data_IF_626997265528
#
_entry.id   IF_626997265528
#
_cell.length_a   1.000
_cell.length_b   1.000
_cell.length_c   1.000
_cell.angle_alpha   90.00
_cell.angle_beta   90.00
_cell.angle_gamma   90.00
#
_symmetry.space_group_name_H-M   'P 1'
#
loop_
_entity.id
_entity.type
_entity.pdbx_description
1 polymer ?
#
# COMPACT_ATOMS: atom_id res chain seq x y z
N UNK A 1 -55.92 18.49 35.49
CA UNK A 1 -55.23 17.52 34.34
C UNK A 1 -53.99 17.89 34.35
N UNK A 2 -53.46 16.55 35.03
CA UNK A 2 -52.07 16.84 35.12
C UNK A 2 -51.71 16.52 33.74
N UNK A 3 -50.42 17.07 32.54
CA UNK A 3 -49.78 16.11 31.75
C UNK A 3 -48.26 15.37 32.12
N UNK A 4 -48.29 13.88 31.92
CA UNK A 4 -47.56 13.17 32.34
C UNK A 4 -46.12 13.60 31.48
N UNK A 5 -44.80 13.78 31.94
CA UNK A 5 -43.66 13.75 31.00
C UNK A 5 -43.17 12.46 31.29
N UNK A 6 -42.81 11.52 29.78
CA UNK A 6 -42.16 10.61 29.92
C UNK A 6 -40.51 10.96 29.25
N UNK A 7 -40.10 10.62 30.58
CA UNK A 7 -38.72 10.42 31.18
C UNK A 7 -37.95 9.29 30.32
N UNK A 8 -37.01 9.82 29.39
CA UNK A 8 -36.14 9.07 28.48
C UNK A 8 -35.22 8.18 29.03
N UNK A 9 -34.68 6.82 29.53
CA UNK A 9 -33.70 6.85 30.32
C UNK A 9 -32.47 7.25 29.58
N UNK A 10 -31.50 8.15 30.82
CA UNK A 10 -30.65 8.93 30.14
C UNK A 10 -29.19 7.68 30.27
N UNK A 11 -28.96 7.86 29.01
CA UNK A 11 -27.92 6.80 29.06
C UNK A 11 -26.29 7.64 29.29
N UNK A 12 -25.76 7.62 30.21
CA UNK A 12 -24.65 7.91 30.60
C UNK A 12 -23.41 7.18 29.95
N UNK A 13 -22.82 8.24 28.86
CA UNK A 13 -21.57 7.51 28.64
C UNK A 13 -20.47 7.90 29.26
N UNK A 14 -19.59 7.11 29.34
CA UNK A 14 -18.17 7.56 30.33
C UNK A 14 -17.30 7.45 29.61
N UNK A 15 -17.17 8.62 28.94
CA UNK A 15 -15.97 9.02 28.06
C UNK A 15 -14.47 8.31 28.82
N UNK A 16 -13.66 7.12 28.73
CA UNK A 16 -12.70 7.11 29.45
C UNK A 16 -11.34 8.02 28.39
N UNK A 17 -11.66 8.71 28.64
CA UNK A 17 -10.36 9.24 27.91
C UNK A 17 -9.32 8.93 28.17
N UNK A 18 -8.76 8.13 27.66
CA UNK A 18 -7.51 7.27 27.32
C UNK A 18 -6.71 8.36 26.32
N UNK A 19 -5.92 9.48 27.10
CA UNK A 19 -5.55 10.24 26.02
C UNK A 19 -4.00 9.66 26.05
N UNK A 20 -3.93 8.36 24.94
CA UNK A 20 -2.59 8.16 24.61
C UNK A 20 -1.64 9.49 24.25
N UNK A 21 -0.36 9.76 24.42
CA UNK A 21 0.59 10.39 24.43
C UNK A 21 1.00 9.74 23.22
N UNK A 22 0.81 10.09 21.60
CA UNK A 22 1.64 9.61 20.87
C UNK A 22 3.03 9.70 20.93
N UNK A 23 4.13 9.08 21.46
CA UNK A 23 5.05 9.32 21.78
C UNK A 23 5.71 8.99 19.94
N UNK A 24 5.93 10.21 19.21
CA UNK A 24 6.41 10.26 17.84
C UNK A 24 7.71 10.57 18.20
N UNK A 25 8.71 9.97 17.75
CA UNK A 25 10.17 9.26 18.01
C UNK A 25 10.36 9.40 16.25
N UNK A 26 11.45 10.65 15.99
CA UNK A 26 11.70 11.30 14.60
C UNK A 26 13.23 10.99 14.39
N UNK A 27 13.72 10.39 13.72
CA UNK A 27 15.03 10.04 12.97
C UNK A 27 15.36 10.65 11.74
N UNK A 28 16.13 11.29 11.61
CA UNK A 28 16.91 11.84 9.87
C UNK A 28 17.52 11.13 9.56
N UNK A 29 17.56 10.18 8.63
CA UNK A 29 18.51 9.75 7.95
C UNK A 29 19.41 10.23 7.15
N UNK A 30 20.32 10.42 6.78
CA UNK A 30 21.40 11.02 5.82
C UNK A 30 22.11 10.10 4.62
N UNK A 31 22.08 10.64 4.06
CA UNK A 31 23.11 10.10 2.98
C UNK A 31 24.04 9.09 3.14
N UNK A 32 24.21 9.23 3.68
CA UNK A 32 25.61 8.18 5.04
C UNK A 32 24.97 7.16 5.41
N UNK A 33 23.44 7.06 5.51
CA UNK A 33 22.66 6.06 6.17
C UNK A 33 21.99 5.21 5.29
N UNK A 34 21.83 4.80 3.98
CA UNK A 34 21.42 4.67 2.83
C UNK A 34 22.16 4.72 1.78
N UNK A 35 22.22 3.50 1.20
CA UNK A 35 22.80 3.40 -0.29
C UNK A 35 21.70 3.82 -1.52
N UNK A 36 22.06 4.71 -2.35
CA UNK A 36 21.11 4.70 -4.07
C UNK A 36 21.62 3.58 -4.94
N UNK A 37 20.55 2.77 -5.21
CA UNK A 37 20.79 1.36 -6.18
C UNK A 37 20.35 1.40 -7.23
N UNK A 38 19.93 2.84 -7.71
CA UNK A 38 19.11 2.56 -8.69
C UNK A 38 18.54 4.59 -9.12
N UNK A 39 18.57 4.82 -10.08
CA UNK A 39 17.78 6.51 -10.27
C UNK A 39 17.86 6.51 -11.83
N UNK A 40 16.98 7.66 -12.39
CA UNK A 40 16.65 7.68 -13.76
C UNK A 40 14.97 7.26 -14.07
N UNK A 41 14.41 6.22 -12.73
CA UNK A 41 12.79 5.63 -12.62
C UNK A 41 12.03 6.82 -12.72
N UNK A 42 10.88 6.44 -13.80
CA UNK A 42 9.59 7.06 -13.91
C UNK A 42 8.93 6.88 -12.71
N UNK A 43 9.45 7.68 -11.61
CA UNK A 43 8.32 7.05 -10.37
C UNK A 43 8.13 5.83 -10.00
N UNK A 44 9.01 5.13 -9.37
CA UNK A 44 8.73 4.04 -9.25
C UNK A 44 8.02 3.32 -7.96
N UNK A 45 7.29 2.10 -7.92
CA UNK A 45 6.52 1.96 -7.37
C UNK A 45 6.93 0.31 -6.75
N UNK A 46 5.92 -0.19 -6.00
CA UNK A 46 5.69 -1.54 -5.68
C UNK A 46 6.89 -2.50 -5.34
N UNK A 47 8.26 -2.47 -4.86
CA UNK A 47 9.19 -2.91 -4.85
C UNK A 47 9.48 -4.46 -4.38
N UNK A 48 9.85 -5.46 -4.74
CA UNK A 48 9.82 -6.68 -4.30
C UNK A 48 11.64 -7.38 -4.62
N UNK A 49 12.06 -7.74 -3.65
CA UNK A 49 13.59 -8.05 -3.31
C UNK A 49 13.45 -9.59 -3.89
N UNK A 50 14.46 -10.13 -5.08
CA UNK A 50 14.06 -11.13 -5.69
C UNK A 50 15.28 -11.71 -4.84
N UNK A 51 15.23 -13.42 -4.86
CA UNK A 51 16.52 -14.66 -4.02
C UNK A 51 17.70 -13.89 -4.89
N UNK A 52 18.20 -13.54 -6.01
CA UNK A 52 18.82 -13.22 -6.88
C UNK A 52 19.73 -11.87 -6.61
N UNK A 53 18.60 -11.23 -5.67
CA UNK A 53 19.52 -9.65 -5.17
C UNK A 53 18.92 -8.69 -5.96
N UNK A 54 18.47 -9.25 -6.96
CA UNK A 54 17.42 -8.05 -8.35
C UNK A 54 16.50 -7.59 -7.21
N UNK A 55 15.66 -6.49 -7.68
CA UNK A 55 14.30 -5.70 -6.76
C UNK A 55 13.83 -5.68 -8.62
N UNK A 56 12.34 -6.32 -8.34
CA UNK A 56 11.70 -5.82 -9.43
C UNK A 56 10.80 -4.65 -8.94
N UNK A 57 10.54 -3.83 -9.75
CA UNK A 57 9.58 -2.70 -9.37
C UNK A 57 8.90 -2.02 -10.35
N UNK A 58 7.84 -1.57 -10.52
CA UNK A 58 6.76 -0.78 -11.82
C UNK A 58 7.45 0.35 -11.38
N UNK A 59 7.20 1.09 -12.93
CA UNK A 59 7.39 2.37 -12.89
C UNK A 59 6.17 3.01 -13.27
N UNK A 60 5.43 3.48 -12.90
CA UNK A 60 3.86 3.97 -12.88
C UNK A 60 3.48 5.25 -14.09
N UNK A 61 4.80 5.87 -14.71
CA UNK A 61 5.14 7.12 -15.45
C UNK A 61 5.45 6.34 -16.66
N UNK A 62 6.04 5.82 -16.56
CA UNK A 62 6.84 4.60 -17.93
C UNK A 62 5.70 4.20 -18.18
N UNK A 63 5.00 2.75 -17.36
CA UNK A 63 4.18 1.30 -17.58
C UNK A 63 4.80 0.62 -17.72
N UNK A 64 5.76 0.09 -17.16
CA UNK A 64 6.71 -0.85 -17.31
C UNK A 64 6.23 -1.54 -15.90
N UNK A 65 7.21 -2.69 -15.85
CA UNK A 65 7.42 -3.91 -14.96
C UNK A 65 8.82 -3.63 -15.25
N UNK A 66 9.91 -3.29 -14.02
CA UNK A 66 11.31 -2.87 -14.26
C UNK A 66 12.19 -3.85 -13.95
N UNK A 67 13.16 -4.53 -13.72
CA UNK A 67 14.11 -5.34 -12.83
C UNK A 67 15.58 -4.47 -12.63
N UNK A 68 15.84 -3.91 -11.67
CA UNK A 68 17.44 -3.61 -11.16
C UNK A 68 17.75 -4.39 -10.58
N UNK A 69 18.81 -4.78 -11.58
CA UNK A 69 20.25 -5.93 -11.43
C UNK A 69 20.61 -5.78 -9.70
N UNK A 70 21.60 -5.83 -8.91
CA UNK A 70 22.59 -5.99 -7.97
C UNK A 70 23.69 -4.64 -8.47
N UNK A 71 23.43 -5.02 -9.63
CA UNK A 71 24.38 -3.66 -10.60
C UNK A 71 23.99 -2.39 -10.81
N UNK A 72 22.74 -2.44 -10.21
CA UNK A 72 22.04 -1.06 -10.73
C UNK A 72 21.57 -1.05 -11.94
N UNK A 73 22.18 -1.88 -12.77
CA UNK A 73 21.36 -2.00 -14.22
C UNK A 73 20.06 -2.21 -14.04
N UNK A 74 19.10 -1.62 -15.11
CA UNK A 74 17.97 -1.86 -15.15
C UNK A 74 17.37 -2.51 -16.45
N UNK A 75 16.10 -3.33 -16.63
CA UNK A 75 16.20 -4.50 -17.42
C UNK A 75 14.35 -4.14 -17.31
N UNK A 76 13.87 -3.87 -18.35
CA UNK A 76 12.33 -3.77 -18.93
C UNK A 76 11.68 -5.09 -18.50
N UNK A 77 11.04 -5.45 -17.79
CA UNK A 77 10.42 -7.09 -18.03
C UNK A 77 9.15 -7.54 -18.83
N UNK A 78 8.59 -6.30 -18.53
CA UNK A 78 6.87 -6.29 -19.83
C UNK A 78 6.63 -4.71 -19.72
N UNK A 79 6.07 -4.67 -20.87
CA UNK A 79 5.78 -3.14 -21.34
C UNK A 79 4.21 -3.30 -20.60
N UNK A 80 3.49 -2.88 -19.81
CA UNK A 80 1.85 -2.59 -19.08
C UNK A 80 1.02 -1.73 -19.41
N UNK A 81 1.78 -0.40 -20.22
CA UNK A 81 0.50 0.72 -19.84
C UNK A 81 -0.13 1.28 -18.93
N UNK A 82 -0.61 2.06 -18.88
CA UNK A 82 -1.71 2.85 -18.09
C UNK A 82 -0.59 3.49 -17.20
N UNK A 83 -1.09 2.65 -15.53
CA UNK A 83 -0.43 3.02 -14.64
C UNK A 83 -0.15 1.30 -13.61
N UNK A 84 0.61 0.72 -13.97
CA UNK A 84 1.09 -0.10 -12.74
C UNK A 84 1.46 0.51 -11.42
N UNK A 85 1.49 0.08 -10.44
CA UNK A 85 1.38 0.22 -9.12
C UNK A 85 1.83 -0.86 -7.77
N UNK A 86 1.31 -1.44 -7.25
CA UNK A 86 1.44 -2.41 -6.21
C UNK A 86 2.07 -3.46 -7.46
N UNK A 87 3.08 -4.30 -6.74
CA UNK A 87 3.13 -5.78 -7.29
C UNK A 87 3.11 -6.72 -6.59
N UNK A 88 3.17 -8.31 -6.40
CA UNK A 88 3.58 -9.57 -5.63
C UNK A 88 3.55 -10.44 -6.41
N UNK A 89 4.60 -11.35 -6.05
CA UNK A 89 4.40 -12.72 -6.36
C UNK A 89 3.36 -13.33 -5.94
N UNK A 90 2.91 -14.32 -6.98
CA UNK A 90 1.74 -15.09 -6.55
C UNK A 90 1.97 -16.44 -6.54
N UNK A 91 1.47 -17.84 -6.63
CA UNK A 91 1.37 -19.36 -7.19
C UNK A 91 1.81 -19.13 -7.94
N UNK A 92 2.51 -20.07 -8.28
CA UNK A 92 3.62 -20.30 -9.47
C UNK A 92 4.74 -19.06 -9.93
N UNK A 93 4.67 -18.60 -8.81
CA UNK A 93 6.20 -17.60 -9.09
C UNK A 93 5.94 -16.63 -10.21
N UNK A 94 4.38 -16.22 -10.90
CA UNK A 94 4.02 -15.01 -11.51
C UNK A 94 4.03 -13.62 -10.53
N UNK A 95 4.24 -12.57 -11.62
CA UNK A 95 4.34 -11.34 -11.02
C UNK A 95 2.75 -10.56 -11.22
N UNK A 96 1.90 -10.63 -9.71
CA UNK A 96 0.67 -9.97 -10.45
C UNK A 96 0.30 -8.31 -10.18
N UNK A 97 0.37 -7.96 -10.98
CA UNK A 97 -0.07 -5.78 -10.75
C UNK A 97 -1.10 -5.38 -10.72
N UNK A 98 -1.49 -4.49 -9.54
CA UNK A 98 -2.68 -3.42 -9.82
C UNK A 98 -1.89 -2.64 -11.03
N UNK A 99 -2.86 -2.32 -11.52
CA UNK A 99 -2.93 -1.22 -12.62
C UNK A 99 -3.68 -0.37 -12.76
N UNK A 100 -3.27 1.07 -11.98
CA UNK A 100 -4.56 1.87 -11.86
C UNK A 100 -5.05 2.81 -13.10
N UNK A 101 -4.30 2.51 -14.47
CA UNK A 101 -5.00 2.82 -15.45
C UNK A 101 -4.46 4.53 -15.96
N UNK A 102 -3.53 5.01 -15.21
CA UNK A 102 -2.29 6.16 -15.55
C UNK A 102 -2.73 7.77 -14.49
N UNK A 103 -2.35 8.04 -14.61
CA UNK A 103 -2.38 9.64 -14.34
C UNK A 103 -1.56 10.47 -15.01
N UNK A 104 -2.23 11.90 -14.99
CA UNK A 104 -1.45 13.23 -15.25
C UNK A 104 -0.45 13.34 -15.06
N UNK A 105 0.77 14.01 -15.26
CA UNK A 105 1.64 14.56 -14.70
C UNK A 105 2.12 15.55 -14.50
N UNK A 106 2.22 16.29 -13.11
CA UNK A 106 3.65 17.35 -12.97
C UNK A 106 5.09 16.75 -13.27
N UNK A 107 5.83 17.84 -13.96
CA UNK A 107 7.14 17.11 -13.96
C UNK A 107 7.58 18.86 -13.95
N UNK A 108 8.53 19.00 -13.05
CA UNK A 108 9.59 19.71 -12.79
C UNK A 108 11.28 20.02 -12.17
N UNK A 109 11.80 20.42 -12.03
CA UNK A 109 13.59 20.33 -11.35
C UNK A 109 13.34 19.28 -10.60
N UNK A 110 12.42 19.23 -9.58
CA UNK A 110 12.32 17.88 -8.26
C UNK A 110 11.64 16.37 -8.71
N UNK A 111 11.19 16.46 -10.09
CA UNK A 111 11.14 15.20 -10.53
C UNK A 111 9.33 15.36 -10.74
N UNK A 112 9.24 14.00 -11.04
CA UNK A 112 7.64 13.27 -11.35
C UNK A 112 6.66 13.56 -10.06
N UNK A 113 5.25 13.91 -10.46
CA UNK A 113 4.55 13.86 -9.14
C UNK A 113 2.72 13.92 -9.71
N UNK A 114 2.31 12.63 -9.73
CA UNK A 114 0.59 12.12 -10.24
C UNK A 114 -0.24 13.01 -9.98
N UNK A 115 -1.10 13.66 -10.64
CA UNK A 115 -2.09 14.53 -10.03
C UNK A 115 -3.58 14.07 -10.71
N UNK A 116 -3.91 14.48 -12.02
CA UNK A 116 -5.41 13.56 -12.07
C UNK A 116 -5.24 12.28 -12.14
N UNK A 117 -6.47 11.88 -12.91
CA UNK A 117 -7.05 11.12 -13.91
C UNK A 117 -6.70 11.83 -15.77
N UNK A 118 -6.19 10.85 -15.95
CA UNK A 118 -5.83 11.49 -17.28
C UNK A 118 -6.92 11.02 -18.37
N UNK A 119 -6.65 12.13 -19.64
CA UNK A 119 -7.48 11.81 -21.01
C UNK A 119 -7.51 10.57 -21.43
N UNK A 120 -6.07 9.86 -21.52
CA UNK A 120 -6.13 8.55 -21.96
C UNK A 120 -6.12 7.49 -20.90
N UNK A 121 -6.99 7.68 -19.72
CA UNK A 121 -7.28 6.98 -18.89
C UNK A 121 -7.75 5.37 -19.32
N UNK A 122 -6.58 3.90 -18.72
CA UNK A 122 -6.98 3.11 -19.87
C UNK A 122 -7.98 2.09 -18.52
N UNK A 123 -8.91 2.40 -17.72
CA UNK A 123 -9.14 1.60 -16.61
C UNK A 123 -8.35 0.75 -15.83
N UNK A 124 -8.76 0.69 -14.35
CA UNK A 124 -8.37 -0.12 -13.48
C UNK A 124 -8.78 -1.53 -13.68
N UNK A 125 -7.26 -2.14 -13.41
CA UNK A 125 -7.75 -3.75 -13.75
C UNK A 125 -6.00 -4.28 -12.97
N UNK A 126 -6.64 -5.74 -12.55
CA UNK A 126 -5.51 -6.50 -12.14
C UNK A 126 -4.75 -7.63 -13.24
N UNK A 127 -3.13 -7.44 -13.49
CA UNK A 127 -2.61 -7.68 -14.55
C UNK A 127 -1.66 -9.03 -13.80
N UNK A 128 -1.40 -10.08 -14.29
CA UNK A 128 -0.82 -10.97 -14.30
C UNK A 128 0.24 -11.31 -15.19
N UNK A 129 1.81 -11.28 -14.63
CA UNK A 129 2.99 -11.59 -15.42
C UNK A 129 3.83 -12.80 -15.44
N UNK A 130 3.98 -13.42 -16.64
CA UNK A 130 5.29 -13.83 -16.41
C UNK A 130 6.58 -13.58 -16.41
N UNK A 131 7.42 -14.09 -15.66
CA UNK A 131 8.73 -12.91 -15.28
C UNK A 131 9.53 -13.80 -16.57
N UNK A 132 9.53 -15.01 -17.08
CA UNK A 132 10.47 -15.38 -17.98
C UNK A 132 10.02 -14.59 -19.57
N UNK A 133 9.01 -15.10 -19.88
CA UNK A 133 8.47 -14.39 -21.04
C UNK A 133 7.99 -12.80 -21.43
N UNK A 134 8.07 -12.19 -20.39
CA UNK A 134 7.04 -10.79 -19.96
C UNK A 134 5.91 -10.56 -20.65
N UNK A 135 5.14 -12.38 -20.95
CA UNK A 135 3.92 -11.84 -21.14
C UNK A 135 2.88 -11.39 -20.35
N UNK A 136 2.02 -10.62 -20.64
CA UNK A 136 1.20 -9.80 -19.75
C UNK A 136 -0.58 -10.53 -19.71
N UNK A 137 -1.07 -10.96 -19.26
CA UNK A 137 -2.84 -11.44 -19.15
C UNK A 137 -3.36 -10.39 -18.27
N UNK A 138 -4.40 -9.86 -18.93
CA UNK A 138 -5.45 -9.32 -18.02
C UNK A 138 -6.44 -10.25 -16.76
N UNK A 139 -6.17 -10.14 -15.46
CA UNK A 139 -6.49 -11.08 -15.08
C UNK A 139 -8.39 -10.86 -14.13
N UNK A 140 -8.14 -9.12 -13.95
CA UNK A 140 -9.84 -8.67 -13.38
C UNK A 140 -10.08 -6.99 -13.88
N UNK A 141 -11.05 -6.66 -14.07
CA UNK A 141 -11.38 -5.21 -14.82
C UNK A 141 -12.24 -5.10 -14.01
N UNK A 142 -13.29 -5.74 -12.72
CA UNK A 142 -14.51 -5.27 -12.39
C UNK A 142 -14.95 -6.29 -11.84
N UNK A 143 -15.87 -5.98 -10.69
CA UNK A 143 -16.71 -6.63 -9.32
C UNK A 143 -18.20 -6.30 -9.19
N UNK A 144 -18.57 -7.48 -9.28
CA UNK A 144 -20.10 -7.45 -9.51
C UNK A 144 -20.89 -5.96 -10.45
N UNK A 145 -20.06 -6.35 -11.84
CA UNK A 145 -20.69 -5.29 -12.60
C UNK A 145 -20.25 -3.91 -12.51
N UNK A 146 -19.59 -3.76 -11.29
CA UNK A 146 -18.86 -2.64 -11.02
C UNK A 146 -17.04 -1.89 -11.19
N UNK A 147 -17.34 -1.46 -12.14
CA UNK A 147 -15.46 -1.35 -12.86
C UNK A 147 -14.26 -1.06 -11.82
N UNK A 148 -13.03 -1.81 -11.95
CA UNK A 148 -12.16 -1.55 -11.00
C UNK A 148 -11.30 -0.17 -11.68
N UNK A 149 -11.33 0.98 -10.52
CA UNK A 149 -10.87 2.51 -10.80
C UNK A 149 -9.66 3.05 -10.72
N UNK A 150 -8.80 2.34 -9.72
CA UNK A 150 -7.39 2.57 -9.27
C UNK A 150 -6.86 1.72 -8.57
N UNK A 151 -6.72 0.67 -8.80
CA UNK A 151 -5.82 -0.83 -8.34
C UNK A 151 -4.58 0.05 -7.57
N UNK A 152 -3.82 -0.06 -6.49
CA UNK A 152 -3.04 0.49 -5.94
C UNK A 152 -1.96 -0.57 -5.31
N UNK A 153 -2.40 -1.04 -4.36
CA UNK A 153 -1.49 -2.19 -3.62
C UNK A 153 -2.25 -3.69 -3.18
N UNK A 154 -1.17 -4.21 -3.29
CA UNK A 154 -1.34 -5.72 -3.04
C UNK A 154 -0.72 -6.81 -2.36
N UNK A 155 -1.12 -7.86 -0.95
CA UNK A 155 -0.77 -8.73 -1.06
C UNK A 155 -1.48 -10.54 -0.89
N UNK A 156 -0.42 -11.54 -0.94
CA UNK A 156 -0.90 -12.87 -0.72
C UNK A 156 -1.23 -12.98 0.44
N UNK A 157 -2.68 -13.92 0.66
CA UNK A 157 -2.27 -15.08 1.74
C UNK A 157 -1.74 -16.10 1.22
N UNK A 158 -1.85 -17.38 2.52
CA UNK A 158 -1.18 -18.33 2.56
C UNK A 158 -1.84 -19.35 1.06
N UNK A 159 -2.97 -18.79 1.24
CA UNK A 159 -4.15 -19.93 0.64
C UNK A 159 -4.08 -19.51 -0.86
N UNK A 160 -3.52 -18.97 -1.43
CA UNK A 160 -3.85 -18.28 -2.98
C UNK A 160 -4.77 -17.21 -3.18
N UNK A 161 -5.43 -16.39 -2.30
CA UNK A 161 -6.18 -15.47 -2.75
C UNK A 161 -5.06 -14.34 -2.54
N UNK A 162 -5.29 -13.09 -3.15
CA UNK A 162 -4.80 -12.15 -2.17
C UNK A 162 -5.97 -10.68 -1.80
N UNK A 163 -5.27 -9.60 -1.34
CA UNK A 163 -6.15 -8.44 -1.10
C UNK A 163 -5.10 -7.63 -1.72
N UNK A 164 -5.97 -6.39 -1.91
CA UNK A 164 -5.53 -5.40 -2.91
C UNK A 164 -6.50 -4.15 -2.24
N UNK A 165 -5.98 -2.91 -2.42
CA UNK A 165 -6.86 -1.54 -2.58
C UNK A 165 -7.06 -1.07 -4.00
N UNK A 166 -8.34 -0.47 -4.17
CA UNK A 166 -9.13 0.34 -5.60
C UNK A 166 -8.60 1.69 -4.93
N UNK A 167 -7.48 2.18 -4.66
CA UNK A 167 -8.15 3.90 -4.29
C UNK A 167 -8.83 4.60 -5.16
N UNK A 168 -9.28 4.71 -6.26
CA UNK A 168 -9.95 4.90 -6.90
C UNK A 168 -9.33 6.69 -7.67
N UNK A 169 -9.76 7.27 -8.28
CA UNK A 169 -9.34 8.23 -9.40
C UNK A 169 -9.65 9.71 -8.77
N UNK A 170 -9.24 10.71 -8.99
CA UNK A 170 -9.50 11.49 -8.80
C UNK A 170 -9.24 13.15 -10.12
N UNK A 171 -10.61 13.78 -10.41
CA UNK A 171 -10.99 14.22 -11.40
C UNK A 171 -11.28 15.37 -10.95
N UNK A 172 -11.28 16.82 -11.74
CA UNK A 172 -11.38 17.84 -11.32
C UNK A 172 -11.82 18.47 -10.51
N UNK A 173 -13.56 18.06 -10.25
CA UNK A 173 -14.51 18.35 -9.43
C UNK A 173 -14.94 17.29 -8.64
N UNK A 174 -14.20 16.14 -8.51
CA UNK A 174 -15.23 14.67 -8.37
C UNK A 174 -13.93 13.64 -8.11
N UNK A 175 -14.24 12.82 -7.19
CA UNK A 175 -13.43 11.57 -7.22
C UNK A 175 -14.00 10.27 -6.82
N UNK A 176 -13.29 9.19 -6.69
CA UNK A 176 -14.18 7.96 -6.65
C UNK A 176 -13.93 7.63 -5.10
N UNK A 177 -15.01 6.99 -5.29
CA UNK A 177 -15.08 6.24 -3.28
C UNK A 177 -14.13 4.93 -3.41
N UNK A 178 -12.92 4.52 -2.84
CA UNK A 178 -12.45 3.67 -2.64
C UNK A 178 -12.57 2.25 -2.17
N UNK A 179 -12.10 1.58 -2.37
CA UNK A 179 -12.43 -0.02 -1.39
C UNK A 179 -11.58 -0.68 -1.24
N UNK A 180 -11.60 -1.91 -0.66
CA UNK A 180 -10.78 -3.24 -0.19
C UNK A 180 -11.47 -4.15 -0.68
N UNK A 181 -10.67 -4.80 -1.42
CA UNK A 181 -11.40 -6.36 -2.48
C UNK A 181 -10.46 -7.77 -1.91
N UNK A 182 -10.76 -8.68 -2.06
CA UNK A 182 -10.00 -10.35 -1.87
C UNK A 182 -10.61 -10.54 -3.19
N UNK A 183 -9.34 -11.29 -3.91
CA UNK A 183 -9.33 -12.53 -5.04
C UNK A 183 -8.67 -13.34 -5.23
N UNK A 184 -9.35 -14.28 -6.30
CA UNK A 184 -8.39 -15.23 -6.48
C UNK A 184 -7.23 -15.41 -7.39
N UNK A 185 -6.38 -16.04 -7.21
CA UNK A 185 -5.38 -16.03 -8.36
C UNK A 185 -5.40 -16.48 -9.73
N UNK A 186 -6.65 -17.33 -9.38
CA UNK A 186 -7.04 -18.35 -10.75
C UNK A 186 -8.01 -17.58 -11.34
N UNK A 187 -8.47 -16.41 -10.94
CA UNK A 187 -9.37 -15.19 -11.66
C UNK A 187 -10.86 -15.81 -11.02
N UNK A 188 -11.20 -16.88 -10.70
CA UNK A 188 -12.26 -17.57 -10.33
C UNK A 188 -13.26 -16.71 -9.60
N UNK A 189 -13.21 -15.86 -8.58
CA UNK A 189 -13.53 -15.07 -7.60
C UNK A 189 -12.71 -13.85 -6.95
N UNK A 190 -13.87 -12.73 -7.05
CA UNK A 190 -13.45 -11.50 -6.69
C UNK A 190 -15.07 -10.63 -5.86
N UNK A 191 -14.58 -10.13 -4.63
CA UNK A 191 -15.61 -9.32 -4.22
C UNK A 191 -14.81 -8.12 -3.05
N UNK A 192 -15.55 -7.22 -3.11
CA UNK A 192 -15.34 -6.31 -2.09
C UNK A 192 -15.44 -6.33 -0.77
N UNK A 193 -14.30 -6.24 0.20
CA UNK A 193 -14.42 -6.61 1.66
C UNK A 193 -15.29 -5.40 1.97
N UNK A 194 -14.20 -4.27 2.04
CA UNK A 194 -15.08 -2.53 2.72
C UNK A 194 -14.71 -1.50 1.18
N UNK A 195 -16.11 -0.99 1.96
CA UNK A 195 -16.05 0.27 0.75
C UNK A 195 -17.57 0.99 1.60
N UNK A 196 -17.62 2.24 1.57
CA UNK A 196 -16.67 2.96 1.17
C UNK A 196 -15.19 3.38 2.10
N UNK A 197 -13.76 3.30 1.46
CA UNK A 197 -12.67 3.60 2.05
C UNK A 197 -11.80 5.04 1.50
N UNK A 198 -11.56 6.08 2.29
CA UNK A 198 -11.22 7.00 1.78
C UNK A 198 -9.49 6.92 1.52
N UNK A 199 -9.39 6.87 -0.30
CA UNK A 199 -8.49 6.41 -1.25
C UNK A 199 -7.09 5.59 -0.31
N UNK A 200 -8.06 3.90 -0.14
CA UNK A 200 -7.48 3.19 0.70
C UNK A 200 -5.79 2.77 -0.51
N UNK A 201 -4.48 2.90 -0.19
CA UNK A 201 -3.52 2.57 -0.63
C UNK A 201 -2.78 1.65 -0.07
N UNK A 202 -1.40 1.52 0.44
CA UNK A 202 -1.01 0.26 1.09
C UNK A 202 -1.73 -0.15 2.07
N UNK A 203 -1.65 -2.07 1.49
CA UNK A 203 -2.35 -3.10 2.46
C UNK A 203 -1.16 -4.10 2.42
N UNK A 204 -1.47 -4.85 4.10
CA UNK A 204 -0.48 -5.62 3.99
C UNK A 204 -1.05 -6.94 5.46
N UNK A 205 -0.73 -7.98 5.54
CA UNK A 205 -1.49 -8.94 6.64
C UNK A 205 -0.45 -8.96 7.47
N UNK A 206 -1.14 -9.23 8.88
CA UNK A 206 -0.49 -9.34 10.01
C UNK A 206 0.55 -10.73 9.90
N UNK A 207 1.13 -10.98 11.08
CA UNK A 207 2.48 -12.04 10.63
C UNK A 207 1.32 -13.64 10.97
N UNK A 208 0.59 -13.93 11.14
CA UNK A 208 -0.16 -14.76 11.44
C UNK A 208 -1.56 -14.56 10.37
N UNK A 209 -1.54 -13.28 9.63
CA UNK A 209 -2.79 -13.07 8.72
C UNK A 209 -4.34 -13.10 9.43
N UNK A 210 -4.44 -13.08 10.68
CA UNK A 210 -5.28 -12.78 10.88
C UNK A 210 -5.80 -10.88 11.11
N UNK A 211 -4.96 -10.44 10.37
CA UNK A 211 -5.69 -8.74 10.59
C UNK A 211 -4.49 -8.44 9.09
N UNK A 212 -5.48 -7.69 8.25
CA UNK A 212 -5.62 -6.71 7.31
C UNK A 212 -5.35 -5.20 7.53
N UNK A 213 -4.21 -5.06 7.13
CA UNK A 213 -3.58 -3.51 7.76
C UNK A 213 -4.26 -2.60 6.43
N UNK A 214 -4.61 -1.60 6.59
CA UNK A 214 -5.15 -0.42 4.79
C UNK A 214 -4.75 1.07 5.62
N UNK A 215 -3.49 1.37 4.94
CA UNK A 215 -3.67 2.75 4.93
C UNK A 215 -4.30 3.57 3.97
N UNK A 216 -4.99 4.66 4.48
CA UNK A 216 -5.50 5.87 4.02
C UNK A 216 -4.52 6.81 3.45
N UNK A 217 -4.50 7.23 2.15
CA UNK A 217 -3.29 8.19 1.65
C UNK A 217 -3.94 9.32 2.28
N UNK A 218 -5.26 10.49 1.69
CA UNK A 218 -5.80 11.51 2.50
C UNK A 218 -5.60 12.18 3.51
N UNK A 219 -5.98 10.82 4.70
CA UNK A 219 -6.33 11.21 6.10
C UNK A 219 -5.17 10.62 6.82
N UNK A 220 -3.60 10.12 6.32
CA UNK A 220 -3.16 9.59 6.61
C UNK A 220 -3.02 8.71 8.19
N UNK A 221 -4.66 7.88 7.71
CA UNK A 221 -4.88 6.95 8.76
C UNK A 221 -4.40 5.29 8.36
N UNK A 222 -4.24 4.65 9.33
CA UNK A 222 -4.07 3.24 9.56
C UNK A 222 -5.50 2.51 9.99
N UNK A 223 -5.80 1.50 9.35
CA UNK A 223 -7.07 1.08 9.80
C UNK A 223 -6.22 -0.99 10.28
N UNK A 224 -7.04 -1.60 10.75
CA UNK A 224 -6.88 -2.86 10.68
C UNK A 224 -8.54 -3.36 10.33
N UNK A 225 -8.47 -4.25 9.84
CA UNK A 225 -9.74 -5.26 9.53
C UNK A 225 -9.27 -6.88 10.21
N UNK A 226 -10.23 -6.63 11.03
CA UNK A 226 -9.74 -9.00 11.67
C UNK A 226 -10.73 -9.80 10.65
N UNK A 227 -9.75 -10.38 10.62
CA UNK A 227 -9.95 -11.58 9.32
C UNK A 227 -10.69 -12.86 9.78
N UNK A 228 -11.59 -13.17 9.78
CA UNK A 228 -12.63 -14.39 10.40
C UNK A 228 -11.43 -15.74 9.50
N UNK A 229 -11.65 -15.38 8.11
CA UNK A 229 -11.08 -16.47 7.14
C UNK A 229 -10.30 -15.84 5.90
N UNK A 230 -9.79 -16.06 5.00
CA UNK A 230 -9.74 -15.60 4.19
C UNK A 230 -10.71 -14.74 3.17
N UNK A 231 -10.09 -13.71 2.58
CA UNK A 231 -11.36 -12.82 2.40
C UNK A 231 -13.10 -12.53 2.97
N UNK A 232 -12.77 -12.70 4.30
CA UNK A 232 -14.01 -12.46 5.06
C UNK A 232 -13.80 -11.94 6.66
N UNK A 233 -14.10 -10.54 6.44
CA UNK A 233 -13.98 -9.62 7.72
C UNK A 233 -15.08 -9.73 8.65
N UNK A 234 -14.22 -9.43 10.06
CA UNK A 234 -15.05 -9.26 11.36
C UNK A 234 -15.47 -7.82 11.24
N UNK A 235 -16.41 -7.32 10.88
CA UNK A 235 -16.48 -5.50 10.07
C UNK A 235 -17.29 -5.07 12.13
N UNK A 236 -16.12 -4.17 12.17
CA UNK A 236 -16.66 -3.58 13.81
C UNK A 236 -17.51 -2.32 13.54
N UNK A 237 -18.67 -2.54 14.18
CA UNK A 237 -19.88 -1.75 14.69
C UNK A 237 -19.79 -0.48 14.64
N UNK A 238 -21.05 0.64 13.99
CA UNK A 238 -20.99 1.94 14.12
C UNK A 238 -19.91 2.57 15.42
N UNK A 239 -19.23 3.55 15.56
CA UNK A 239 -18.90 4.86 14.57
C UNK A 239 -17.74 4.07 13.44
N UNK A 240 -17.77 3.13 13.14
CA UNK A 240 -16.55 2.49 11.98
C UNK A 240 -17.25 2.74 10.88
N UNK A 241 -16.34 3.61 10.21
CA UNK A 241 -17.62 4.32 8.69
C UNK A 241 -17.64 2.98 7.73
N UNK A 242 -16.81 1.55 8.23
CA UNK A 242 -16.51 0.44 6.64
C UNK A 242 -16.34 -0.60 7.59
N UNK A 243 -16.63 -0.75 8.62
CA UNK A 243 -16.27 -1.96 8.94
C UNK A 243 -14.35 -2.14 10.02
N UNK A 244 -13.63 -1.17 9.59
CA UNK A 244 -12.20 -1.54 10.05
C UNK A 244 -12.18 -0.90 11.25
N UNK A 245 -11.53 -1.45 11.83
CA UNK A 245 -10.27 -0.77 13.37
C UNK A 245 -9.97 0.22 13.09
N UNK A 246 -9.99 1.20 13.71
CA UNK A 246 -8.96 2.61 13.97
C UNK A 246 -7.92 2.35 14.65
N UNK A 247 -6.58 2.27 14.12
CA UNK A 247 -5.31 2.23 14.61
C UNK A 247 -4.89 3.69 14.92
N UNK A 248 -4.31 4.24 14.23
CA UNK A 248 -3.77 5.28 14.55
C UNK A 248 -4.23 6.98 12.82
N UNK A 249 -4.23 7.91 13.57
CA UNK A 249 -4.32 8.69 12.58
C UNK A 249 -2.91 10.03 13.07
N UNK A 250 -1.70 10.08 11.87
CA UNK A 250 -0.63 10.97 11.78
C UNK A 250 -1.34 12.27 11.96
N UNK A 251 -0.53 13.24 13.21
CA UNK A 251 -0.80 14.47 12.86
C UNK A 251 0.26 15.28 11.87
N UNK A 252 -0.44 16.71 11.85
CA UNK A 252 -0.14 17.70 10.88
C UNK A 252 -0.68 17.12 8.93
N UNK A 253 0.01 17.63 8.51
CA UNK A 253 -0.76 17.50 7.05
C UNK A 253 0.49 17.02 6.62
N UNK A 254 0.06 15.41 6.48
CA UNK A 254 1.08 14.06 5.93
C UNK A 254 -0.11 13.25 4.88
N UNK A 255 0.61 12.55 4.51
CA UNK A 255 -0.41 11.61 3.50
C UNK A 255 0.53 10.07 3.60
N UNK A 256 -0.29 8.92 3.95
CA UNK A 256 0.10 7.63 3.69
C UNK A 256 0.18 6.76 2.22
N UNK A 257 0.93 6.10 2.17
CA UNK A 257 0.93 5.44 0.73
C UNK A 257 1.28 4.03 1.59
N UNK A 258 1.94 3.25 0.46
CA UNK A 258 2.08 1.91 0.50
C UNK A 258 2.86 1.20 1.82
N UNK A 259 2.44 0.29 2.34
CA UNK A 259 2.99 -0.41 3.52
C UNK A 259 3.61 -2.08 3.34
N UNK A 260 4.35 -1.79 4.47
CA UNK A 260 4.86 -3.55 4.20
C UNK A 260 4.85 -3.87 6.13
N UNK A 261 4.70 -4.97 6.12
CA UNK A 261 5.04 -5.55 7.56
C UNK A 261 6.25 -6.22 8.52
N UNK A 262 7.04 -5.99 9.91
CA UNK A 262 7.67 -6.52 10.30
C UNK A 262 7.55 -7.59 10.69
N UNK A 263 8.15 -8.74 10.83
CA UNK A 263 8.33 -10.22 11.49
C UNK A 263 7.58 -9.99 13.01
N UNK A 264 7.89 -8.84 13.73
CA UNK A 264 7.42 -8.55 14.97
C UNK A 264 5.74 -8.06 14.65
N UNK A 265 5.12 -7.41 13.91
CA UNK A 265 3.75 -7.29 13.67
C UNK A 265 3.88 -5.47 14.11
N UNK A 266 5.37 -5.03 13.54
CA UNK A 266 4.81 -3.28 13.47
C UNK A 266 4.74 -2.98 11.59
N UNK A 267 3.77 -2.03 11.61
CA UNK A 267 3.27 -1.46 10.09
C UNK A 267 4.77 -0.56 9.79
N UNK A 268 5.08 -0.82 8.62
CA UNK A 268 6.27 0.50 8.50
C UNK A 268 5.16 0.85 7.15
N UNK A 269 4.95 2.01 7.38
CA UNK A 269 3.96 2.67 6.08
C UNK A 269 4.70 4.06 5.53
N UNK A 270 5.04 3.96 4.46
CA UNK A 270 5.56 5.14 3.63
C UNK A 270 4.85 6.31 4.00
N UNK A 271 5.48 7.80 3.27
CA UNK A 271 4.95 8.39 4.34
C UNK A 271 4.86 9.62 3.17
N UNK A 272 4.46 10.23 2.39
CA UNK A 272 4.31 11.34 1.61
C UNK A 272 4.37 12.67 2.41
N UNK A 273 5.17 13.79 1.92
CA UNK A 273 5.15 15.31 2.55
C UNK A 273 5.78 15.24 3.31
N UNK A 274 5.84 14.88 4.54
CA UNK A 274 7.14 14.68 5.20
C UNK A 274 8.29 13.90 4.67
N UNK A 275 8.23 12.66 3.65
CA UNK A 275 9.53 11.83 3.38
C UNK A 275 9.75 11.07 4.30
N UNK A 276 9.35 9.51 4.10
CA UNK A 276 9.98 8.94 4.95
C UNK A 276 9.36 7.29 5.43
N UNK A 277 9.68 6.85 6.32
CA UNK A 277 9.14 5.88 6.68
C UNK A 277 8.48 5.97 8.19
N UNK A 278 6.95 5.55 8.34
CA UNK A 278 6.44 5.82 9.44
C UNK A 278 6.52 4.34 9.84
N UNK A 279 7.04 3.90 10.94
CA UNK A 279 6.69 2.49 11.58
C UNK A 279 6.01 2.64 13.15
N UNK A 280 4.99 1.97 12.71
CA UNK A 280 3.24 2.14 13.45
C UNK A 280 3.38 0.45 14.41
N UNK A 281 3.39 1.06 15.75
CA UNK A 281 3.22 -0.59 16.44
C UNK A 281 1.30 -0.38 16.84
N UNK A 282 0.80 -1.45 15.88
CA UNK A 282 -0.93 -1.05 16.15
C UNK A 282 -1.34 -1.83 17.70
N UNK A 283 -0.53 -2.43 18.43
CA UNK A 283 -1.30 -2.51 19.82
C UNK A 283 -0.90 -1.62 20.44
N UNK A 284 -0.09 -0.51 20.41
CA UNK A 284 0.05 0.74 21.33
C UNK A 284 -0.04 1.59 20.86
N UNK A 285 -0.60 2.16 18.98
CA UNK A 285 -0.51 3.17 18.30
C UNK A 285 0.47 4.35 19.11
N UNK A 286 2.01 3.82 19.39
CA UNK A 286 3.08 4.23 19.10
C UNK A 286 3.60 4.54 17.16
N UNK A 287 4.20 5.95 16.82
CA UNK A 287 5.02 5.94 15.48
C UNK A 287 6.20 6.62 16.24
N UNK A 288 7.16 5.51 15.40
CA UNK A 288 8.90 6.00 14.95
C UNK A 288 8.42 6.75 13.26
N UNK A 289 9.19 7.51 13.19
CA UNK A 289 9.78 7.94 11.39
C UNK A 289 10.80 7.79 11.36
N UNK A 290 11.45 7.69 10.61
CA UNK A 290 12.67 7.83 10.00
C UNK A 290 12.17 8.19 8.66
N UNK A 291 12.27 10.20 8.25
CA UNK A 291 13.19 10.59 7.21
C UNK A 291 13.93 9.95 6.24
N UNK A 292 13.53 10.54 5.08
CA UNK A 292 14.29 10.44 3.61
C UNK A 292 14.10 11.56 2.94
N UNK A 293 14.86 11.77 1.98
CA UNK A 293 14.90 13.24 1.87
C UNK A 293 13.89 13.84 0.02
N UNK A 294 13.18 12.68 -0.15
CA UNK A 294 12.23 12.87 -0.87
C UNK A 294 10.77 12.84 -0.37
N UNK A 295 9.89 13.72 -0.70
CA UNK A 295 8.41 14.26 0.01
C UNK A 295 7.37 12.88 -0.53
N UNK A 296 8.02 12.42 -1.93
CA UNK A 296 7.35 11.03 -2.05
C UNK A 296 7.98 9.68 -1.90
N UNK A 297 8.65 9.54 -1.06
CA UNK A 297 8.96 8.51 -0.21
C UNK A 297 7.61 6.86 -0.38
N UNK A 298 7.80 6.51 -1.61
CA UNK A 298 6.46 5.70 -1.14
C UNK A 298 6.32 4.48 -1.31
N UNK A 299 7.11 3.77 -1.53
CA UNK A 299 6.48 1.68 -0.51
C UNK A 299 8.29 1.53 -0.10
N UNK A 300 7.77 0.50 0.45
CA UNK A 300 9.08 -0.27 1.13
C UNK A 300 9.12 -1.55 0.91
N UNK A 301 10.12 -2.50 0.87
CA UNK A 301 10.14 -3.94 0.75
C UNK A 301 11.35 -4.55 1.82
N UNK A 302 11.18 -5.75 2.05
CA UNK A 302 12.18 -6.31 3.03
C UNK A 302 12.95 -7.50 2.29
N UNK A 303 14.38 -6.97 2.20
CA UNK A 303 14.90 -8.34 1.41
C UNK A 303 16.41 -8.74 2.12
N UNK A 304 17.41 -8.89 1.64
CA UNK A 304 19.01 -9.21 2.08
C UNK A 304 18.31 -10.93 3.74
N UNK A 305 19.83 -10.72 3.95
CA UNK A 305 20.03 -12.01 4.52
C UNK A 305 19.06 -11.24 6.13
N UNK A 306 18.20 -12.36 6.07
CA UNK A 306 17.47 -12.27 7.55
C UNK A 306 16.30 -11.26 7.02
N UNK A 307 15.92 -10.38 5.87
CA UNK A 307 14.85 -9.55 5.65
C UNK A 307 15.21 -8.26 6.61
N UNK A 308 16.62 -7.92 6.32
CA UNK A 308 16.90 -6.61 7.58
C UNK A 308 17.66 -6.32 6.28
N UNK A 309 17.48 -5.84 4.97
CA UNK A 309 17.79 -4.67 4.43
C UNK A 309 16.71 -4.61 3.77
N UNK A 310 16.02 -2.97 3.62
CA UNK A 310 15.14 -2.39 3.68
C UNK A 310 15.02 -1.83 1.65
N UNK A 311 14.24 -2.02 1.18
CA UNK A 311 14.09 -1.53 -0.13
C UNK A 311 12.85 -0.54 -0.69
N UNK A 312 13.61 0.48 -0.40
CA UNK A 312 12.60 1.95 -0.84
C UNK A 312 12.66 2.93 -1.73
N UNK A 313 11.32 3.39 -2.58
CA UNK A 313 11.06 4.15 -3.39
C UNK A 313 11.10 5.66 -3.25
N UNK A 314 11.64 6.50 -3.48
CA UNK A 314 12.04 7.67 -3.33
C UNK A 314 11.24 8.11 -5.02
N UNK A 315 9.95 8.11 -4.90
CA UNK A 315 8.99 7.98 -6.36
C UNK A 315 9.39 9.83 -7.07
N UNK A 316 9.41 10.70 -6.47
CA UNK A 316 9.53 12.04 -7.26
C UNK A 316 11.20 12.34 -8.01
N UNK A 317 11.84 11.42 -7.10
CA UNK A 317 13.31 11.88 -7.77
C UNK A 317 13.81 11.06 -8.50
N UNK A 318 13.15 9.70 -8.45
CA UNK A 318 12.93 8.75 -9.09
C UNK A 318 14.48 7.33 -8.68
N UNK A 319 14.17 7.39 -7.75
CA UNK A 319 15.36 6.72 -7.10
C UNK A 319 14.96 5.33 -6.48
N UNK A 320 15.76 4.04 -6.44
CA UNK A 320 15.45 3.21 -5.04
C UNK A 320 16.94 2.89 -4.13
N UNK A 321 16.40 2.84 -3.13
CA UNK A 321 17.47 3.05 -2.13
C UNK A 321 17.57 1.68 -1.14
N UNK A 322 18.77 1.28 -0.77
CA UNK A 322 19.08 0.59 0.21
C UNK A 322 19.16 0.92 1.32
N UNK A 323 18.27 0.47 2.57
CA UNK A 323 18.53 0.90 4.11
C UNK A 323 19.08 -0.70 4.78
N UNK A 324 20.22 -0.63 5.43
CA UNK A 324 19.95 -1.44 6.74
C UNK A 324 18.83 -1.30 7.56
N UNK A 325 18.14 -2.54 7.68
CA UNK A 325 16.43 -1.82 8.69
C UNK A 325 16.84 -2.89 10.33
N UNK A 326 16.62 -2.47 10.99
CA UNK A 326 17.23 -2.69 12.36
C UNK A 326 16.35 -4.16 12.65
N UNK A 327 14.94 -4.32 12.48
CA UNK A 327 14.55 -5.74 12.40
C UNK A 327 13.78 -6.10 11.03
N UNK A 328 13.79 -7.16 11.52
CA UNK A 328 13.59 -8.65 10.17
C UNK A 328 11.97 -8.25 9.65
N UNK A 329 11.89 -7.86 8.18
CA UNK A 329 10.95 -7.96 7.63
C UNK A 329 10.06 -9.14 7.69
N UNK A 330 8.10 -8.99 7.56
CA UNK A 330 7.66 -10.31 7.25
C UNK A 330 8.09 -11.09 5.89
N UNK A 331 8.34 -12.34 5.72
CA UNK A 331 8.59 -13.37 4.32
C UNK A 331 7.10 -13.24 3.90
N UNK A 332 6.74 -12.73 3.08
CA UNK A 332 5.09 -12.91 2.42
C UNK A 332 5.25 -14.13 1.52
N UNK A 333 4.23 -14.46 1.51
CA UNK A 333 3.70 -15.28 0.68
C UNK A 333 4.28 -15.47 -0.54
N UNK A 334 4.95 -16.77 -1.31
CA UNK A 334 5.15 -17.41 -2.76
C UNK A 334 6.42 -16.41 -2.98
N UNK A 335 6.94 -15.16 -2.10
CA UNK A 335 8.07 -14.76 -2.72
C UNK A 335 9.42 -14.88 -1.94
N UNK A 336 10.44 -16.21 -3.48
CA UNK A 336 11.39 -16.61 -2.93
C UNK A 336 11.50 -17.73 -2.21
N UNK A 337 10.14 -18.39 -2.72
CA UNK A 337 9.88 -20.11 -2.15
C UNK A 337 10.04 -20.87 -3.31
#
# INVERSE_FOLDING_TARGET
MGAGQAGYPGYVFEWQSRLAHNLYVSMVMTSQNFKVIATGLEFPEGPIAMKDGSILLVEIKRGTLTRVLPTGEQEIVAELGGGPNGIAIGPGGQCYVCNNGGFDWHTDTAGNRPTLQPASYSGGRIEVVDLDTGSVEVLYTEVNGVSLSGPNDIVFDAQGGFYFSDLGKVRRHDQDRGRVLYAKADGSFIKTLAAPVEMPNGVGLSPDESILYVAETPTARLWAFDLIEPGRVQKQPWPSPHGGRFILGSSGYQRFDSLAVEENGQVCVATLVNGGISIVSPEVGSVEHISFPDPYTTNICFGGDGLRTAYITLSQSGQLIEVPWPRAGLALNYLNK
#
